data_IF_025749511360
#
_entry.id   IF_025749511360
#
_cell.length_a   1.000
_cell.length_b   1.000
_cell.length_c   1.000
_cell.angle_alpha   90.00
_cell.angle_beta   90.00
_cell.angle_gamma   90.00
#
_symmetry.space_group_name_H-M   'P 1'
#
loop_
_entity.id
_entity.type
_entity.pdbx_description
1 polymer ?
#
# COMPACT_ATOMS: atom_id res chain seq x y z
N UNK A 1 38.37 -8.02 -11.33
CA UNK A 1 37.73 -7.07 -11.00
C UNK A 1 36.30 -6.89 -10.01
N UNK A 2 36.43 -5.77 -9.06
CA UNK A 2 35.54 -6.40 -8.38
C UNK A 2 34.07 -5.47 -8.55
N UNK A 3 33.11 -5.79 -8.94
CA UNK A 3 32.16 -5.17 -9.75
C UNK A 3 31.32 -4.90 -8.38
N UNK A 4 31.10 -3.53 -7.94
CA UNK A 4 30.43 -2.88 -6.93
C UNK A 4 28.73 -3.43 -7.65
N UNK A 5 28.06 -3.48 -6.89
CA UNK A 5 26.60 -3.93 -6.86
C UNK A 5 26.24 -2.45 -7.28
N UNK A 6 25.61 -2.47 -8.10
CA UNK A 6 23.89 -0.87 -8.86
C UNK A 6 23.12 -1.24 -7.28
N UNK A 7 23.17 0.02 -6.33
CA UNK A 7 22.04 -0.23 -5.76
C UNK A 7 21.16 -0.22 -6.48
N UNK A 8 20.09 -1.08 -6.04
CA UNK A 8 18.89 -1.24 -6.51
C UNK A 8 18.26 -0.10 -5.94
N UNK A 9 17.44 0.68 -7.28
CA UNK A 9 16.68 1.80 -7.23
C UNK A 9 15.55 1.45 -6.81
N UNK A 10 14.85 1.35 -4.93
CA UNK A 10 13.81 1.14 -4.62
C UNK A 10 12.93 1.92 -5.26
N UNK A 11 11.64 1.15 -5.86
CA UNK A 11 10.50 1.46 -6.78
C UNK A 11 9.42 1.69 -5.65
N UNK A 12 9.38 2.83 -5.41
CA UNK A 12 8.15 2.82 -4.43
C UNK A 12 7.02 3.20 -5.29
N UNK A 13 5.35 2.77 -5.24
CA UNK A 13 4.45 3.83 -5.20
C UNK A 13 3.65 4.41 -4.47
N UNK A 14 3.43 5.69 -5.14
CA UNK A 14 2.78 6.17 -4.81
C UNK A 14 1.10 6.11 -5.20
N UNK A 15 0.31 5.88 -4.23
CA UNK A 15 -1.11 5.62 -4.67
C UNK A 15 -1.79 6.76 -4.66
N UNK A 16 -2.88 6.26 -5.96
CA UNK A 16 -3.81 7.54 -6.49
C UNK A 16 -4.48 8.14 -5.20
N UNK A 17 -5.10 9.63 -5.43
CA UNK A 17 -5.90 10.45 -4.68
C UNK A 17 -7.24 9.93 -5.17
N UNK A 18 -7.68 9.33 -3.73
CA UNK A 18 -9.25 9.09 -4.08
C UNK A 18 -9.90 9.77 -3.06
N UNK A 19 -11.14 10.33 -2.94
CA UNK A 19 -11.86 11.50 -2.40
C UNK A 19 -12.73 10.25 -1.28
N UNK A 20 -12.84 10.91 0.19
CA UNK A 20 -13.61 10.08 1.22
C UNK A 20 -15.23 10.33 0.25
N UNK A 21 -15.62 9.29 0.98
CA UNK A 21 -17.14 9.26 0.86
C UNK A 21 -17.96 10.86 1.18
N UNK A 22 -18.36 11.32 0.62
CA UNK A 22 -19.42 12.75 0.75
C UNK A 22 -20.77 12.08 1.48
N UNK A 23 -20.88 11.92 2.17
CA UNK A 23 -22.19 12.13 2.70
C UNK A 23 -23.52 12.60 2.57
N UNK A 24 -23.04 13.49 2.34
CA UNK A 24 -24.17 15.03 1.80
C UNK A 24 -24.18 14.76 0.76
N UNK A 25 -23.98 13.83 -0.64
CA UNK A 25 -23.55 13.58 -1.97
C UNK A 25 -25.11 12.68 -1.98
N UNK A 26 -25.55 12.64 -3.65
CA UNK A 26 -26.58 11.84 -3.58
C UNK A 26 -26.14 10.46 -3.88
N UNK A 27 -26.93 9.35 -3.13
CA UNK A 27 -26.73 8.18 -3.10
C UNK A 27 -25.35 7.65 -4.07
N UNK A 28 -25.65 7.21 -5.27
CA UNK A 28 -25.03 7.22 -6.81
C UNK A 28 -23.77 7.87 -6.48
N UNK A 29 -23.42 8.87 -6.58
CA UNK A 29 -22.15 9.37 -6.27
C UNK A 29 -21.17 8.55 -4.85
N UNK A 30 -22.15 8.49 -3.82
CA UNK A 30 -21.98 8.07 -2.70
C UNK A 30 -21.11 6.74 -3.26
N UNK A 31 -21.93 5.92 -3.48
CA UNK A 31 -21.80 4.43 -4.30
C UNK A 31 -20.65 4.21 -4.87
N UNK A 32 -20.64 5.42 -6.31
CA UNK A 32 -18.77 5.57 -6.97
C UNK A 32 -17.85 5.28 -5.62
N UNK A 33 -18.10 6.91 -4.98
CA UNK A 33 -16.78 6.72 -3.93
C UNK A 33 -16.59 5.64 -3.28
N UNK A 34 -17.59 4.98 -3.10
CA UNK A 34 -17.08 3.91 -2.25
C UNK A 34 -16.28 2.58 -3.03
N UNK A 35 -16.93 2.69 -4.24
CA UNK A 35 -16.13 1.52 -5.04
C UNK A 35 -14.99 2.16 -5.59
N UNK A 36 -14.35 3.52 -5.21
CA UNK A 36 -12.88 3.92 -5.56
C UNK A 36 -12.53 3.29 -4.67
N UNK A 37 -12.32 3.88 -2.92
CA UNK A 37 -11.94 3.39 -2.15
C UNK A 37 -11.74 1.75 -2.15
N UNK A 38 -12.85 0.99 -2.51
CA UNK A 38 -12.78 -0.56 -2.61
C UNK A 38 -11.54 -0.84 -3.50
N UNK A 39 -11.42 -0.67 -4.46
CA UNK A 39 -10.60 -0.35 -5.78
C UNK A 39 -9.56 -0.15 -5.01
N UNK A 40 -8.95 0.95 -4.26
CA UNK A 40 -7.68 1.43 -3.55
C UNK A 40 -7.51 0.31 -2.74
N UNK A 41 -7.86 -0.04 -2.00
CA UNK A 41 -7.80 -1.05 -1.19
C UNK A 41 -7.54 -2.20 -1.25
N UNK A 42 -8.07 -2.96 -2.69
CA UNK A 42 -7.74 -4.32 -3.83
C UNK A 42 -6.04 -3.81 -4.19
N UNK A 43 -5.75 -2.93 -5.14
CA UNK A 43 -4.53 -2.19 -4.99
C UNK A 43 -3.29 -2.24 -4.17
N UNK A 44 -3.78 -1.98 -2.58
CA UNK A 44 -2.65 -1.75 -1.68
C UNK A 44 -2.76 -3.34 -1.02
N UNK A 45 -3.91 -4.10 -1.14
CA UNK A 45 -2.95 -6.00 -1.33
C UNK A 45 -2.39 -6.30 -2.07
N UNK A 46 -2.45 -6.04 -3.77
CA UNK A 46 -2.04 -6.63 -4.48
C UNK A 46 -0.64 -6.15 -4.11
N UNK A 47 -0.23 -4.82 -3.82
CA UNK A 47 1.66 -4.52 -3.55
C UNK A 47 1.99 -5.30 -2.43
N UNK A 48 1.15 -5.41 -1.50
CA UNK A 48 1.78 -5.79 -0.39
C UNK A 48 2.11 -7.26 -0.64
N UNK A 49 0.84 -8.46 -1.33
CA UNK A 49 1.35 -9.34 -1.83
C UNK A 49 2.97 -9.66 -3.25
N UNK A 50 2.92 -8.28 -3.87
CA UNK A 50 3.47 -8.27 -4.59
C UNK A 50 5.47 -8.28 -3.87
N UNK A 51 5.29 -7.94 -2.65
CA UNK A 51 6.48 -7.08 -1.46
C UNK A 51 6.84 -5.59 -2.19
N UNK A 52 5.90 -4.53 -3.21
CA UNK A 52 6.33 -3.83 -3.45
C UNK A 52 6.01 -2.53 -2.70
N UNK A 53 6.69 -1.36 -2.08
CA UNK A 53 6.60 -0.34 -1.13
C UNK A 53 5.88 0.20 -1.99
N UNK A 54 4.50 1.03 -0.88
CA UNK A 54 3.87 1.63 -1.57
C UNK A 54 3.35 3.09 0.08
N UNK A 55 2.81 3.79 -0.81
CA UNK A 55 2.28 5.31 -0.15
C UNK A 55 0.98 5.62 -0.26
N UNK A 56 0.04 5.58 0.18
CA UNK A 56 -0.99 6.21 0.34
C UNK A 56 -0.73 7.45 0.90
N UNK A 57 -0.96 8.37 0.26
CA UNK A 57 -0.45 9.76 0.28
C UNK A 57 -2.07 10.76 1.12
N UNK A 58 -3.28 9.71 1.05
CA UNK A 58 -4.59 10.41 1.63
C UNK A 58 -4.37 10.15 3.08
N UNK A 59 -3.94 9.64 3.52
CA UNK A 59 -3.93 8.74 4.94
C UNK A 59 -2.65 8.85 5.53
N UNK A 60 -1.66 8.85 4.55
CA UNK A 60 0.18 8.40 5.15
C UNK A 60 0.27 7.58 5.59
N UNK A 61 -0.44 6.37 5.44
CA UNK A 61 -0.38 4.97 5.43
C UNK A 61 0.50 4.46 4.19
N UNK A 62 1.71 3.61 4.91
CA UNK A 62 2.50 2.69 4.10
C UNK A 62 2.66 1.13 4.17
N UNK A 63 3.20 0.66 3.57
CA UNK A 63 3.02 -0.88 3.17
C UNK A 63 4.25 -0.91 2.48
N UNK A 64 4.66 -2.45 2.01
CA UNK A 64 4.11 -4.18 3.29
C UNK A 64 4.55 -3.56 4.78
N UNK A 65 3.67 -3.55 5.14
CA UNK A 65 3.96 -3.50 7.00
C UNK A 65 4.89 -4.44 6.98
N UNK A 66 6.23 -4.27 7.45
CA UNK A 66 7.23 -5.34 7.73
C UNK A 66 6.41 -5.81 8.68
N UNK A 67 6.06 -7.34 8.97
CA UNK A 67 6.22 -8.06 9.95
C UNK A 67 8.07 -8.09 10.40
N UNK A 68 8.09 -7.48 11.89
CA UNK A 68 9.78 -7.87 11.89
C UNK A 68 9.55 -9.17 12.24
N UNK A 69 10.35 -10.36 11.60
CA UNK A 69 10.63 -11.76 11.19
C UNK A 69 10.31 -11.95 12.69
N UNK A 70 9.52 -12.69 13.21
CA UNK A 70 9.48 -13.18 14.66
C UNK A 70 10.76 -13.73 15.32
N UNK A 71 11.65 -13.41 15.61
CA UNK A 71 12.88 -13.65 16.47
C UNK A 71 13.09 -14.97 17.17
N UNK A 72 13.62 -15.88 16.58
CA UNK A 72 13.19 -17.48 17.26
C UNK A 72 13.27 -17.28 18.37
N UNK A 73 12.62 -18.24 19.25
CA UNK A 73 12.68 -19.07 20.60
C UNK A 73 12.53 -20.51 20.07
N UNK A 74 13.96 -20.98 19.55
CA UNK A 74 14.93 -22.17 19.78
C UNK A 74 15.12 -22.36 21.12
N UNK A 75 13.75 -23.02 21.84
CA UNK A 75 14.28 -23.58 23.24
C UNK A 75 14.81 -25.20 23.16
N UNK A 76 16.18 -24.78 23.59
CA UNK A 76 17.32 -25.97 24.05
C UNK A 76 16.25 -27.28 24.87
#
# INVERSE_FOLDING_TARGET
MATTPTPSQFKIVYLPLVDAVDTGAPREWQLMQQTEINLLYRVKRALDRAGVEWIDTRTGETGPVKTDNAEGCDNA
#
